data_IF_364679060259
#
_entry.id   IF_364679060259
#
_cell.length_a   1.000
_cell.length_b   1.000
_cell.length_c   1.000
_cell.angle_alpha   90.00
_cell.angle_beta   90.00
_cell.angle_gamma   90.00
#
_symmetry.space_group_name_H-M   'P 1'
#
loop_
_entity.id
_entity.type
_entity.pdbx_description
1 polymer ?
#
# COMPACT_ATOMS: atom_id res chain seq x y z
N UNK A 1 21.87 -1.96 11.53
CA UNK A 1 20.76 -1.15 11.10
C UNK A 1 20.59 0.06 10.03
N UNK A 2 21.95 0.61 10.09
CA UNK A 2 22.20 1.66 8.99
C UNK A 2 22.68 0.83 7.90
N UNK A 3 23.60 -0.63 7.63
CA UNK A 3 23.88 -1.32 7.29
C UNK A 3 22.72 -2.18 6.15
N UNK A 4 21.70 -2.72 6.81
CA UNK A 4 20.37 -3.05 6.28
C UNK A 4 19.63 -2.00 5.49
N UNK A 5 19.35 -1.15 5.87
CA UNK A 5 18.89 0.80 4.83
C UNK A 5 19.58 0.59 4.44
N UNK A 6 20.93 0.99 4.15
CA UNK A 6 21.62 1.09 2.51
C UNK A 6 21.69 0.43 1.71
N UNK A 7 21.91 -1.61 2.00
CA UNK A 7 21.56 -2.33 1.41
C UNK A 7 19.93 -2.43 0.51
N UNK A 8 18.78 -2.04 1.05
CA UNK A 8 17.91 -1.76 0.82
C UNK A 8 17.83 -0.46 -0.52
N UNK A 9 18.46 0.49 0.36
CA UNK A 9 18.15 1.80 -0.42
C UNK A 9 19.07 1.61 -2.14
N UNK A 10 20.30 0.58 -1.71
CA UNK A 10 20.84 0.33 -2.98
C UNK A 10 20.21 -0.53 -4.02
N UNK A 11 19.48 -1.38 -3.48
CA UNK A 11 18.80 -2.78 -4.50
C UNK A 11 18.11 -1.75 -6.24
N UNK A 12 18.77 -2.76 -7.23
CA UNK A 12 18.88 -2.23 -8.56
C UNK A 12 17.54 -2.53 -9.28
N UNK A 13 16.58 -3.73 -8.78
CA UNK A 13 15.40 -3.98 -9.07
C UNK A 13 14.94 -4.72 -8.19
N UNK A 14 13.48 -5.07 -8.29
CA UNK A 14 12.90 -5.89 -6.91
C UNK A 14 13.01 -7.19 -6.64
N UNK A 15 13.98 -7.91 -7.89
CA UNK A 15 14.69 -9.58 -7.48
C UNK A 15 16.09 -9.11 -6.66
N UNK A 16 16.49 -8.15 -7.15
CA UNK A 16 17.80 -7.65 -5.71
C UNK A 16 17.20 -6.99 -4.45
N UNK A 17 16.25 -6.99 -4.62
CA UNK A 17 15.98 -6.17 -3.14
C UNK A 17 15.44 -7.52 -2.42
N UNK A 18 14.73 -8.31 -2.94
CA UNK A 18 14.33 -9.39 -2.18
C UNK A 18 15.35 -10.09 -2.14
N UNK A 19 16.26 -10.57 -2.49
CA UNK A 19 17.43 -11.37 -2.05
C UNK A 19 18.00 -10.50 -1.24
N UNK A 20 18.12 -9.40 -1.05
CA UNK A 20 18.78 -8.50 -0.13
C UNK A 20 18.04 -8.47 1.56
N UNK A 21 16.55 -8.24 1.05
CA UNK A 21 15.51 -8.69 2.01
C UNK A 21 15.79 -9.76 3.04
N UNK A 22 15.86 -11.12 1.92
CA UNK A 22 16.04 -12.61 2.48
C UNK A 22 17.30 -13.03 3.13
N UNK A 23 18.42 -12.02 2.98
CA UNK A 23 19.55 -11.83 3.72
C UNK A 23 19.34 -11.43 4.78
N UNK A 24 19.05 -10.42 5.13
CA UNK A 24 18.80 -9.80 6.33
C UNK A 24 17.84 -10.25 7.02
N UNK A 25 16.60 -10.77 6.97
CA UNK A 25 15.57 -11.35 7.80
C UNK A 25 16.17 -12.97 8.11
N UNK A 26 17.03 -13.57 7.23
CA UNK A 26 17.86 -14.85 7.44
C UNK A 26 18.73 -14.77 8.71
N UNK A 27 19.15 -13.83 8.91
CA UNK A 27 19.92 -13.50 10.25
C UNK A 27 19.21 -13.41 11.44
N UNK A 28 17.76 -13.57 11.33
CA UNK A 28 17.30 -13.67 12.67
C UNK A 28 16.12 -14.72 12.01
N UNK A 29 16.05 -15.56 11.71
CA UNK A 29 15.71 -16.88 11.61
C UNK A 29 14.25 -16.43 10.68
N UNK A 30 13.89 -16.10 10.08
CA UNK A 30 12.91 -15.65 9.10
C UNK A 30 13.19 -15.80 7.86
N UNK A 31 12.69 -17.19 7.46
CA UNK A 31 12.84 -17.13 6.01
C UNK A 31 12.37 -17.04 4.90
N UNK A 32 11.06 -16.31 5.44
CA UNK A 32 9.65 -16.25 4.68
C UNK A 32 8.89 -14.70 4.91
N UNK A 33 8.78 -13.98 4.17
CA UNK A 33 8.03 -12.48 3.93
C UNK A 33 7.31 -12.95 2.62
N UNK A 34 6.02 -11.03 2.92
CA UNK A 34 5.33 -11.22 1.68
C UNK A 34 5.03 -9.37 1.90
N UNK A 35 5.19 -8.96 1.23
CA UNK A 35 5.08 -7.47 0.98
C UNK A 35 3.74 -7.87 -0.22
N UNK A 36 2.82 -7.46 0.29
CA UNK A 36 1.09 -6.99 -0.92
C UNK A 36 0.83 -5.79 -0.40
N UNK A 37 0.43 -5.07 -1.79
CA UNK A 37 -0.19 -4.14 -1.71
C UNK A 37 -1.15 -4.01 -2.54
N UNK A 38 -2.36 -2.78 -2.33
CA UNK A 38 -2.98 -2.43 -3.17
C UNK A 38 -3.23 -1.11 -3.51
N UNK A 39 -3.04 -0.10 -4.80
CA UNK A 39 -2.42 0.92 -5.35
C UNK A 39 -3.07 1.38 -6.13
N UNK A 40 -3.96 2.21 -5.85
CA UNK A 40 -5.46 3.27 -6.52
C UNK A 40 -5.01 3.44 -7.67
N UNK A 41 -5.72 3.01 -9.13
CA UNK A 41 -5.38 3.70 -10.23
C UNK A 41 -6.74 4.55 -10.60
N UNK A 42 -5.96 5.72 -11.75
CA UNK A 42 -6.78 7.02 -12.13
C UNK A 42 -7.58 6.00 -13.24
N UNK A 43 -9.34 6.34 -12.83
CA UNK A 43 -10.52 6.03 -13.57
C UNK A 43 -10.13 4.64 -14.03
N UNK A 44 -9.44 3.05 -12.82
CA UNK A 44 -9.12 2.04 -13.07
C UNK A 44 -10.01 1.45 -11.85
N UNK A 45 -9.92 0.15 -12.08
CA UNK A 45 -9.99 -0.59 -10.78
C UNK A 45 -8.62 -0.65 -9.95
N UNK A 46 -8.46 -1.02 -8.87
CA UNK A 46 -7.29 -1.00 -8.24
C UNK A 46 -6.00 -2.09 -9.01
N UNK A 47 -5.08 -1.92 -8.49
CA UNK A 47 -4.22 -2.71 -8.48
C UNK A 47 -3.00 -3.07 -7.68
N UNK A 48 -3.20 -4.74 -7.59
CA UNK A 48 -2.31 -5.05 -6.31
C UNK A 48 -1.51 -5.61 -7.21
N UNK A 49 -0.09 -5.52 -6.04
CA UNK A 49 1.36 -5.81 -6.45
C UNK A 49 1.58 -6.73 -4.82
N UNK A 50 2.20 -7.89 -5.41
CA UNK A 50 2.56 -9.06 -4.39
C UNK A 50 4.12 -9.32 -4.59
N UNK A 51 5.38 -8.66 -3.38
CA UNK A 51 6.41 -9.61 -3.65
C UNK A 51 6.51 -10.48 -2.56
N UNK A 52 7.31 -11.65 -2.59
CA UNK A 52 7.17 -12.57 -1.66
C UNK A 52 8.30 -13.91 -1.75
N UNK A 53 8.92 -14.28 -0.31
CA UNK A 53 9.58 -15.53 -0.73
C UNK A 53 8.77 -16.07 0.46
N UNK A 54 7.52 -16.98 -0.28
CA UNK A 54 6.39 -17.42 0.26
C UNK A 54 6.54 -18.84 -0.67
N UNK A 55 6.26 -20.48 0.29
CA UNK A 55 6.03 -21.45 -0.58
C UNK A 55 5.37 -21.40 -1.83
N UNK A 56 5.79 -22.03 -2.76
CA UNK A 56 5.24 -21.39 -4.67
C UNK A 56 4.29 -22.18 -4.57
N UNK A 57 3.39 -23.52 -3.96
CA UNK A 57 2.69 -24.23 -3.83
C UNK A 57 1.23 -23.26 -2.79
N UNK A 58 1.80 -23.00 -2.03
CA UNK A 58 1.31 -22.30 -0.68
C UNK A 58 0.30 -21.05 -1.88
N UNK A 59 1.36 -19.95 -2.53
CA UNK A 59 0.96 -19.32 -3.14
C UNK A 59 -0.28 -19.41 -4.33
N UNK A 60 -0.37 -20.29 -5.19
CA UNK A 60 -1.13 -21.35 -5.78
C UNK A 60 -2.11 -21.61 -5.06
N UNK A 61 -2.08 -22.32 -3.75
CA UNK A 61 -3.37 -22.45 -3.51
C UNK A 61 -4.23 -21.53 -2.74
N UNK A 62 -3.62 -20.78 -2.70
CA UNK A 62 -4.54 -19.11 -1.56
C UNK A 62 -5.29 -18.49 -2.50
N UNK A 63 -3.80 -18.25 -3.59
CA UNK A 63 -4.96 -17.40 -5.30
C UNK A 63 -6.03 -18.35 -5.33
N UNK A 64 -6.35 -19.61 -5.61
CA UNK A 64 -7.19 -20.98 -6.08
C UNK A 64 -7.80 -20.60 -5.05
N UNK A 65 -8.09 -21.10 -3.86
CA UNK A 65 -9.06 -20.85 -2.74
C UNK A 65 -9.99 -19.80 -2.56
N UNK A 66 -9.65 -18.93 -3.49
CA UNK A 66 -9.24 -17.48 -3.32
C UNK A 66 -9.42 -16.75 -1.31
N UNK A 67 -8.72 -17.32 -0.41
CA UNK A 67 -8.29 -17.02 0.86
C UNK A 67 -8.39 -15.75 1.11
N UNK A 68 -8.04 -14.61 0.06
CA UNK A 68 -8.07 -13.41 -0.10
C UNK A 68 -8.92 -12.55 0.84
N UNK A 69 -10.58 -13.42 0.48
CA UNK A 69 -11.42 -12.89 1.00
C UNK A 69 -12.13 -13.29 2.70
N UNK A 70 -11.10 -14.17 3.37
CA UNK A 70 -11.62 -14.58 4.20
C UNK A 70 -10.14 -14.64 5.36
N UNK A 71 -9.30 -14.27 4.36
CA UNK A 71 -7.94 -13.97 5.62
C UNK A 71 -7.65 -12.78 6.43
N UNK A 72 -8.12 -13.08 7.99
CA UNK A 72 -8.33 -12.51 9.19
C UNK A 72 -6.95 -11.61 9.29
N UNK A 73 -5.71 -12.13 8.78
CA UNK A 73 -4.74 -11.20 9.17
C UNK A 73 -4.54 -9.83 7.83
N UNK A 74 -5.01 -10.18 6.73
CA UNK A 74 -4.99 -9.16 5.36
C UNK A 74 -6.44 -8.11 5.84
N UNK A 75 -7.61 -8.70 6.58
CA UNK A 75 -8.62 -7.96 6.82
C UNK A 75 -8.09 -6.62 7.84
N UNK A 76 -7.85 -7.12 8.68
CA UNK A 76 -7.37 -6.65 9.99
C UNK A 76 -6.04 -5.43 9.42
N UNK A 77 -4.83 -6.03 8.87
CA UNK A 77 -3.57 -4.88 8.03
C UNK A 77 -4.69 -4.11 7.09
N UNK A 78 -5.48 -4.19 6.28
CA UNK A 78 -6.29 -2.72 5.94
C UNK A 78 -7.27 -1.97 7.06
N UNK A 79 -7.86 -2.51 7.98
CA UNK A 79 -8.40 -1.59 8.65
C UNK A 79 -7.56 -0.85 10.04
N UNK A 80 -6.40 -1.09 10.55
CA UNK A 80 -5.85 -1.39 11.19
C UNK A 80 -4.05 -0.80 10.97
N UNK A 81 -3.70 0.11 12.27
CA UNK A 81 -2.02 0.60 11.87
C UNK A 81 -1.14 -0.08 13.21
N UNK A 82 -1.55 -1.03 13.68
CA UNK A 82 -0.64 -1.84 14.59
C UNK A 82 -0.41 -2.92 13.62
N UNK A 83 1.24 -3.48 14.21
CA UNK A 83 1.74 -5.12 13.65
C UNK A 83 0.31 -5.74 13.98
N UNK A 84 -0.03 -6.61 13.42
CA UNK A 84 -0.42 -8.29 14.41
C UNK A 84 0.31 -9.39 14.49
N UNK A 85 0.42 -10.02 15.27
CA UNK A 85 0.81 -11.48 15.72
C UNK A 85 -0.11 -12.36 15.32
N UNK A 86 0.29 -13.39 15.17
CA UNK A 86 -0.34 -14.46 13.91
C UNK A 86 -0.51 -15.58 15.06
N UNK A 87 -1.88 -15.32 15.94
CA UNK A 87 -1.68 -16.60 16.63
C UNK A 87 -3.51 -17.17 16.11
N UNK A 88 -4.12 -18.26 16.72
CA UNK A 88 -4.73 -18.83 16.36
C UNK A 88 -6.71 -18.24 16.46
N UNK A 89 -6.16 -17.65 17.35
CA UNK A 89 -7.31 -16.67 18.07
C UNK A 89 -8.17 -15.72 17.06
N UNK A 90 -6.98 -15.55 15.63
CA UNK A 90 -7.34 -14.02 15.12
C UNK A 90 -7.83 -15.05 13.78
N UNK A 91 -7.55 -16.10 13.45
CA UNK A 91 -8.02 -16.73 12.38
C UNK A 91 -9.26 -17.91 12.26
N UNK A 92 -10.48 -17.30 13.42
CA UNK A 92 -11.84 -17.81 13.51
C UNK A 92 -12.13 -18.19 12.00
N UNK A 93 -12.62 -16.78 11.47
CA UNK A 93 -13.03 -16.76 10.07
C UNK A 93 -12.40 -17.66 8.78
N UNK A 94 -11.03 -17.92 8.75
CA UNK A 94 -10.32 -18.13 8.32
C UNK A 94 -9.53 -19.90 8.73
N UNK A 95 -10.05 -20.86 9.53
CA UNK A 95 -9.10 -21.60 10.49
C UNK A 95 -8.64 -22.60 9.47
N UNK A 96 -9.61 -23.13 8.32
CA UNK A 96 -8.79 -23.69 7.09
C UNK A 96 -7.59 -23.37 6.73
N UNK A 97 -7.84 -22.46 6.10
CA UNK A 97 -6.18 -21.73 5.54
C UNK A 97 -5.34 -21.66 6.76
N UNK A 98 -5.48 -21.39 7.72
CA UNK A 98 -4.82 -21.25 9.24
C UNK A 98 -3.84 -22.60 9.40
N UNK A 99 -4.95 -23.80 9.15
CA UNK A 99 -4.45 -24.74 9.33
C UNK A 99 -3.32 -25.43 8.23
N UNK A 100 -3.96 -25.35 7.24
CA UNK A 100 -2.99 -25.44 5.78
C UNK A 100 -1.50 -24.64 5.74
N UNK A 101 -1.43 -23.29 6.12
CA UNK A 101 -0.67 -22.41 6.40
C UNK A 101 0.89 -22.99 6.85
N UNK A 102 0.20 -23.85 8.22
CA UNK A 102 1.24 -24.06 8.84
C UNK A 102 1.58 -25.30 8.63
N UNK A 103 1.39 -26.44 7.29
CA UNK A 103 1.83 -27.55 7.42
C UNK A 103 2.52 -27.42 5.78
N UNK A 104 2.64 -25.90 5.49
CA UNK A 104 3.72 -25.52 4.48
C UNK A 104 5.19 -24.87 5.05
N UNK A 105 4.93 -24.20 6.87
CA UNK A 105 6.05 -24.14 7.47
C UNK A 105 5.90 -22.52 7.80
N UNK A 106 4.53 -21.95 7.32
CA UNK A 106 4.04 -20.45 7.91
C UNK A 106 3.47 -20.56 9.15
N UNK A 107 4.09 -20.84 10.32
CA UNK A 107 3.28 -20.97 11.33
C UNK A 107 3.04 -20.07 12.53
N UNK A 108 4.60 -19.55 12.15
CA UNK A 108 4.68 -18.20 13.63
C UNK A 108 4.54 -16.90 12.09
N UNK A 109 3.93 -15.97 12.70
CA UNK A 109 4.48 -14.67 12.21
C UNK A 109 3.77 -13.45 12.43
N UNK A 110 4.49 -12.39 11.71
CA UNK A 110 3.84 -11.27 12.22
C UNK A 110 3.47 -10.08 11.08
N UNK A 111 2.45 -9.43 10.95
CA UNK A 111 2.08 -8.68 9.89
C UNK A 111 2.06 -7.14 10.15
N UNK A 112 2.47 -6.53 9.19
CA UNK A 112 3.03 -5.10 9.60
C UNK A 112 1.33 -4.68 8.82
N UNK A 113 0.54 -3.84 9.07
CA UNK A 113 0.46 -2.80 8.30
C UNK A 113 0.80 -1.76 7.16
N UNK A 114 0.47 -1.76 6.30
CA UNK A 114 0.99 -0.54 5.41
C UNK A 114 -0.16 0.60 4.84
N UNK A 115 -0.12 2.02 5.50
CA UNK A 115 -0.77 2.81 4.95
C UNK A 115 0.07 4.17 4.46
N UNK A 116 0.38 4.04 3.07
CA UNK A 116 0.73 5.36 2.46
C UNK A 116 0.05 6.55 2.34
N UNK A 117 0.70 7.42 2.38
CA UNK A 117 0.32 9.23 2.61
C UNK A 117 -0.19 9.11 0.89
N UNK A 118 0.41 8.39 -0.18
CA UNK A 118 -0.36 8.68 -1.18
C UNK A 118 -1.80 7.82 -1.70
N UNK A 119 -1.76 6.73 -1.17
CA UNK A 119 -3.28 6.05 -1.09
C UNK A 119 -3.18 4.52 -1.22
N UNK A 120 -1.82 4.26 -1.15
CA UNK A 120 -1.50 2.73 -1.22
C UNK A 120 -1.89 2.10 -0.01
N UNK A 121 -2.63 0.94 0.20
CA UNK A 121 -3.07 0.06 1.58
C UNK A 121 -2.64 -1.57 1.57
N UNK A 122 -1.86 -1.99 2.48
CA UNK A 122 -1.57 -3.49 2.11
C UNK A 122 -0.70 -3.89 3.25
N UNK A 123 0.00 -4.50 3.01
CA UNK A 123 0.87 -5.37 4.66
C UNK A 123 1.99 -5.92 3.95
N UNK A 124 2.84 -6.07 5.21
CA UNK A 124 3.99 -6.77 5.20
C UNK A 124 4.19 -7.84 6.01
N UNK A 125 4.16 -9.02 5.94
CA UNK A 125 4.45 -9.98 6.70
C UNK A 125 5.76 -10.78 6.73
N UNK A 126 6.07 -11.26 7.70
CA UNK A 126 7.11 -12.06 7.99
C UNK A 126 6.74 -13.40 9.11
N UNK A 127 7.23 -14.48 8.64
CA UNK A 127 6.77 -15.69 8.84
C UNK A 127 7.76 -16.65 9.22
N UNK A 128 7.68 -17.51 9.70
CA UNK A 128 8.70 -18.86 10.40
C UNK A 128 7.74 -19.95 10.69
N UNK A 129 8.82 -20.99 10.64
CA UNK A 129 8.43 -22.55 10.71
C UNK A 129 8.18 -23.05 12.18
N UNK A 130 7.69 -24.05 12.05
CA UNK A 130 7.27 -24.42 13.73
C UNK A 130 8.52 -24.68 14.59
N UNK A 131 8.48 -24.23 15.78
CA UNK A 131 9.31 -24.10 16.57
C UNK A 131 10.51 -22.99 16.69
N UNK A 132 10.40 -22.04 15.90
CA UNK A 132 11.21 -21.10 15.78
C UNK A 132 10.20 -19.45 15.48
N UNK A 133 9.84 -19.07 17.04
CA UNK A 133 8.81 -17.83 16.87
C UNK A 133 9.39 -16.65 16.43
N UNK A 134 8.68 -15.53 15.83
CA UNK A 134 9.04 -14.37 15.68
C UNK A 134 9.86 -13.96 16.84
N UNK A 135 10.95 -13.15 17.20
CA UNK A 135 11.27 -12.44 17.91
C UNK A 135 11.47 -11.32 18.37
N UNK A 136 11.67 -10.55 19.45
CA UNK A 136 11.72 -9.10 19.74
C UNK A 136 12.41 -8.14 18.66
N UNK A 137 13.50 -8.63 18.26
CA UNK A 137 15.30 -8.63 17.34
C UNK A 137 14.43 -8.35 15.64
N UNK A 138 13.52 -9.03 15.15
CA UNK A 138 13.11 -9.69 13.97
C UNK A 138 11.71 -8.57 14.04
N UNK A 139 10.98 -8.33 14.98
CA UNK A 139 9.90 -7.45 15.12
C UNK A 139 10.10 -6.10 15.23
N UNK A 140 11.40 -5.61 15.99
CA UNK A 140 12.14 -4.43 15.98
C UNK A 140 12.57 -3.79 14.40
N UNK A 141 13.26 -4.94 14.23
CA UNK A 141 14.15 -4.71 13.02
C UNK A 141 12.85 -4.21 11.84
N UNK A 142 12.25 -5.02 11.73
CA UNK A 142 10.78 -5.26 10.52
C UNK A 142 10.37 -4.08 10.81
N UNK A 143 9.82 -3.35 11.77
CA UNK A 143 9.11 -2.46 11.98
C UNK A 143 9.68 -0.95 11.61
N UNK A 144 11.27 -1.00 11.83
CA UNK A 144 12.22 -0.13 11.38
C UNK A 144 12.48 0.11 10.10
N UNK A 145 12.90 -1.27 9.39
CA UNK A 145 12.60 -1.16 7.85
C UNK A 145 11.85 -1.18 6.74
N UNK A 146 10.43 -1.56 7.44
CA UNK A 146 9.59 -1.36 6.47
C UNK A 146 9.25 0.05 5.65
N UNK A 147 9.21 1.06 6.20
CA UNK A 147 8.95 2.91 5.53
C UNK A 147 10.41 2.41 4.60
N UNK A 148 11.23 2.13 4.47
CA UNK A 148 12.55 2.28 3.72
C UNK A 148 12.36 1.08 2.35
N UNK A 149 11.51 -0.15 2.91
CA UNK A 149 11.40 -0.99 1.84
C UNK A 149 10.09 -0.38 1.42
N UNK A 150 9.23 -0.29 1.67
CA UNK A 150 7.87 0.61 0.92
C UNK A 150 8.06 1.30 0.20
N UNK A 151 9.10 2.32 0.20
CA UNK A 151 9.78 4.08 -0.97
C UNK A 151 11.03 2.96 -1.84
N UNK A 152 11.28 2.51 -1.32
CA UNK A 152 12.23 1.38 -2.16
C UNK A 152 11.83 0.74 -3.41
N UNK A 153 10.29 -0.01 -2.63
CA UNK A 153 9.80 -0.61 -4.47
C UNK A 153 8.83 0.24 -5.13
N UNK A 154 8.27 1.43 -4.34
CA UNK A 154 7.75 2.33 -4.93
C UNK A 154 8.36 2.91 -5.98
N UNK A 155 9.93 3.00 -5.30
CA UNK A 155 10.83 4.15 -6.47
C UNK A 155 11.00 2.97 -7.76
N UNK A 156 11.10 1.63 -7.76
CA UNK A 156 11.34 0.64 -8.44
C UNK A 156 10.32 0.34 -9.35
N UNK A 157 9.12 0.92 -9.05
CA UNK A 157 8.20 0.49 -9.73
C UNK A 157 7.40 1.36 -10.55
N UNK A 158 8.06 3.05 -9.75
CA UNK A 158 7.47 4.03 -10.38
C UNK A 158 8.01 4.04 -12.04
N UNK A 159 9.32 3.39 -12.80
CA UNK A 159 9.53 3.11 -13.80
C UNK A 159 8.93 2.49 -14.65
N UNK A 160 8.07 0.95 -14.19
CA UNK A 160 7.57 0.01 -14.56
C UNK A 160 6.10 0.58 -14.65
N UNK A 161 5.62 1.78 -15.10
CA UNK A 161 3.88 2.00 -14.83
C UNK A 161 3.25 1.58 -14.08
N UNK A 162 3.45 0.88 -12.78
CA UNK A 162 2.28 0.46 -11.52
C UNK A 162 1.91 1.46 -10.83
N UNK A 163 2.68 2.36 -10.74
CA UNK A 163 1.88 3.47 -9.98
C UNK A 163 1.07 4.63 -10.96
N UNK A 164 0.45 5.14 -10.48
CA UNK A 164 -0.03 6.13 -11.43
C UNK A 164 0.47 7.45 -10.98
N UNK A 165 0.83 8.07 -12.72
CA UNK A 165 1.60 9.26 -12.48
C UNK A 165 0.55 10.02 -12.47
N UNK A 166 0.25 11.08 -10.69
CA UNK A 166 -0.44 11.94 -10.86
C UNK A 166 0.09 13.25 -11.01
N UNK A 167 -0.70 13.97 -12.14
CA UNK A 167 -0.52 15.71 -12.48
C UNK A 167 0.06 16.14 -11.81
N UNK A 168 0.77 17.14 -11.62
CA UNK A 168 0.73 18.10 -11.05
C UNK A 168 0.01 19.51 -10.97
N UNK A 169 -1.07 20.20 -10.05
CA UNK A 169 -1.75 20.78 -9.90
C UNK A 169 -0.93 22.34 -9.38
N UNK A 170 -1.13 23.22 -10.28
CA UNK A 170 -0.94 24.45 -9.89
C UNK A 170 -1.41 24.91 -8.82
N UNK A 171 -0.93 25.83 -7.69
CA UNK A 171 -1.52 26.57 -6.49
C UNK A 171 -2.77 26.68 -6.36
N UNK A 172 -3.40 27.73 -7.78
CA UNK A 172 -4.51 27.76 -8.11
C UNK A 172 -5.65 27.01 -8.06
N UNK A 173 -4.85 25.54 -9.15
CA UNK A 173 -6.24 24.55 -9.02
C UNK A 173 -5.59 23.50 -8.31
N UNK A 174 -5.47 23.52 -6.86
CA UNK A 174 -5.40 23.09 -5.64
C UNK A 174 -6.13 23.53 -4.66
N UNK A 175 -6.17 25.01 -4.85
CA UNK A 175 -7.17 25.51 -4.27
C UNK A 175 -8.70 25.84 -4.63
N UNK A 176 -8.85 25.75 -5.95
CA UNK A 176 -10.19 25.79 -6.64
C UNK A 176 -11.24 24.14 -5.82
N UNK A 177 -9.67 23.25 -6.20
CA UNK A 177 -10.06 21.95 -5.95
C UNK A 177 -10.38 21.74 -5.05
N UNK A 178 -9.93 22.22 -3.56
CA UNK A 178 -10.46 21.98 -1.95
C UNK A 178 -11.73 22.64 -1.74
N UNK A 179 -12.23 23.82 -2.53
CA UNK A 179 -13.58 24.13 -2.46
C UNK A 179 -14.29 23.40 -3.05
N UNK A 180 -14.40 22.80 -4.52
CA UNK A 180 -15.31 22.13 -5.07
C UNK A 180 -15.17 20.88 -3.93
N UNK A 181 -14.46 20.47 -2.87
CA UNK A 181 -14.30 18.94 -2.05
C UNK A 181 -15.08 19.13 -1.52
N UNK A 182 -15.18 20.29 -0.54
CA UNK A 182 -16.16 20.77 0.66
C UNK A 182 -17.24 21.32 -0.38
N UNK A 183 -18.12 20.74 -1.33
CA UNK A 183 -19.06 21.00 -2.14
C UNK A 183 -19.46 22.26 -2.62
N UNK A 184 -18.30 23.32 -2.64
CA UNK A 184 -18.79 24.49 -2.87
C UNK A 184 -18.78 24.88 -4.72
N UNK A 185 -20.10 25.73 -4.92
CA UNK A 185 -20.15 25.96 -6.48
C UNK A 185 -19.38 26.63 -6.74
N UNK A 186 -19.01 26.74 -8.21
CA UNK A 186 -18.05 27.21 -9.36
C UNK A 186 -18.52 28.72 -8.84
N UNK A 187 -19.56 29.44 -8.67
CA UNK A 187 -20.13 31.05 -8.13
C UNK A 187 -19.56 30.86 -6.72
N UNK A 188 -20.09 30.23 -5.47
CA UNK A 188 -19.33 30.63 -3.99
C UNK A 188 -17.93 30.63 -4.45
N UNK A 189 -17.28 29.77 -4.80
CA UNK A 189 -15.91 29.39 -5.08
C UNK A 189 -15.25 30.58 -5.89
N UNK A 190 -15.94 31.30 -6.47
CA UNK A 190 -15.11 32.59 -7.61
C UNK A 190 -15.24 33.73 -6.65
N UNK A 191 -16.28 34.21 -5.71
CA UNK A 191 -16.63 35.13 -4.16
C UNK A 191 -15.29 34.96 -3.45
N UNK A 192 -15.04 33.17 -3.37
CA UNK A 192 -14.15 33.15 -1.89
C UNK A 192 -12.74 33.28 -2.35
N UNK A 193 -12.69 33.01 -3.40
CA UNK A 193 -11.23 33.45 -4.28
C UNK A 193 -11.13 34.49 -4.85
N UNK A 194 -11.73 35.43 -5.15
CA UNK A 194 -11.84 36.60 -5.82
C UNK A 194 -11.65 36.71 -7.05
N UNK A 195 -11.94 35.86 -8.14
CA UNK A 195 -12.10 35.77 -9.41
C UNK A 195 -13.12 35.83 -10.14
N UNK A 196 -13.51 35.73 -11.43
CA UNK A 196 -14.49 35.39 -11.80
C UNK A 196 -14.99 33.96 -11.96
N UNK A 197 -16.21 33.73 -12.13
CA UNK A 197 -16.77 32.40 -11.88
C UNK A 197 -16.41 31.67 -13.22
N UNK A 198 -16.63 31.86 -14.10
CA UNK A 198 -15.39 31.47 -15.75
C UNK A 198 -14.20 31.27 -15.81
N UNK A 199 -13.59 32.02 -14.74
CA UNK A 199 -12.07 31.77 -14.18
C UNK A 199 -12.13 29.98 -13.39
N UNK A 200 -13.12 30.09 -12.70
CA UNK A 200 -12.93 28.64 -11.64
C UNK A 200 -13.14 27.66 -12.13
N UNK A 201 -14.88 27.85 -13.42
CA UNK A 201 -14.80 27.02 -14.39
C UNK A 201 -14.04 26.64 -15.41
N UNK A 202 -12.92 27.09 -15.64
CA UNK A 202 -11.81 27.17 -16.63
C UNK A 202 -10.91 26.38 -15.66
N UNK A 203 -10.22 26.89 -14.14
CA UNK A 203 -9.89 26.01 -13.57
C UNK A 203 -10.15 24.46 -13.61
N UNK A 204 -11.45 24.49 -13.07
CA UNK A 204 -11.99 23.28 -13.08
C UNK A 204 -11.87 22.32 -14.01
N UNK A 205 -12.40 22.48 -15.41
CA UNK A 205 -12.11 22.34 -16.53
C UNK A 205 -10.50 21.64 -17.30
N UNK A 206 -9.92 22.52 -16.81
CA UNK A 206 -7.97 21.89 -16.84
C UNK A 206 -8.13 20.71 -15.40
N UNK A 207 -8.55 20.89 -14.42
CA UNK A 207 -8.12 19.46 -13.67
C UNK A 207 -8.64 18.28 -14.25
N UNK A 208 -10.01 18.40 -14.53
CA UNK A 208 -10.94 17.29 -15.06
C UNK A 208 -10.14 17.21 -16.28
N UNK A 209 -9.49 17.58 -17.29
CA UNK A 209 -8.50 17.03 -18.25
C UNK A 209 -6.99 17.08 -17.80
N UNK A 210 -6.78 17.49 -16.67
CA UNK A 210 -5.04 16.75 -16.09
C UNK A 210 -5.11 15.67 -15.72
N UNK A 211 -6.23 15.26 -14.85
CA UNK A 211 -7.25 13.56 -14.37
C UNK A 211 -7.90 12.44 -15.34
N UNK A 212 -7.98 13.50 -16.34
CA UNK A 212 -8.78 12.49 -17.10
C UNK A 212 -9.95 12.08 -16.72
N UNK A 213 -10.43 13.15 -15.86
CA UNK A 213 -11.81 12.68 -15.47
C UNK A 213 -13.70 13.59 -16.51
N UNK A 214 -14.20 12.77 -16.04
CA UNK A 214 -15.49 13.08 -16.40
C UNK A 214 -16.54 13.78 -16.31
N UNK A 215 -16.47 14.65 -14.62
CA UNK A 215 -16.76 15.47 -13.97
C UNK A 215 -16.36 16.18 -12.80
N UNK A 216 -16.76 16.81 -11.92
CA UNK A 216 -15.84 17.42 -11.04
C UNK A 216 -16.39 16.55 -9.63
N UNK A 217 -16.78 15.68 -9.41
CA UNK A 217 -17.51 14.60 -8.70
C UNK A 217 -16.07 13.57 -8.85
N UNK A 218 -15.89 13.43 -9.78
CA UNK A 218 -14.68 12.20 -10.17
C UNK A 218 -13.63 12.93 -10.02
N UNK A 219 -13.39 13.95 -10.13
CA UNK A 219 -12.22 15.02 -10.28
C UNK A 219 -11.61 15.32 -8.42
N UNK A 220 -12.86 15.28 -7.77
CA UNK A 220 -12.52 15.70 -6.27
C UNK A 220 -12.32 13.87 -5.65
N UNK A 221 -13.19 12.85 -5.95
CA UNK A 221 -12.97 11.61 -5.60
C UNK A 221 -11.56 11.19 -6.09
N UNK A 222 -10.76 10.93 -7.27
CA UNK A 222 -9.53 11.07 -7.74
C UNK A 222 -8.83 11.98 -6.22
N UNK A 223 -8.35 13.20 -6.31
CA UNK A 223 -8.02 13.86 -5.35
C UNK A 223 -7.83 13.59 -4.28
N UNK A 224 -8.59 13.45 -3.57
CA UNK A 224 -9.04 12.61 -2.48
C UNK A 224 -8.26 11.14 -1.89
N UNK A 225 -8.71 10.13 -2.87
CA UNK A 225 -7.90 8.76 -2.95
C UNK A 225 -6.69 8.58 -2.99
N UNK A 226 -5.85 9.82 -4.31
CA UNK A 226 -4.17 10.35 -4.44
C UNK A 226 -3.88 11.12 -3.29
N UNK A 227 -4.26 11.72 -2.26
CA UNK A 227 -3.99 12.75 -1.54
C UNK A 227 -3.72 13.68 -1.93
N UNK A 228 -3.73 14.11 -3.15
CA UNK A 228 -3.49 15.37 -4.09
C UNK A 228 -4.04 16.63 -3.03
N UNK A 229 -5.07 16.36 -2.51
CA UNK A 229 -5.99 17.36 -1.32
C UNK A 229 -6.16 16.57 -0.11
N UNK A 230 -6.53 17.13 0.79
CA UNK A 230 -6.92 16.50 1.99
C UNK A 230 -8.14 17.84 2.68
N UNK A 231 -8.99 17.06 3.23
CA UNK A 231 -10.20 17.99 4.04
C UNK A 231 -9.86 18.34 5.25
#
# INVERSE_FOLDING_TARGET
>A
MLKEIESIMTASNTEDLKKQLSKILGNYDIPHFLYGIRIPQVNKQTKDMIIEVYPQKWMEHYMKSNYIEVDSVLHYSLNHNLPIIWRDDIFTASQQMREESKEVGLEFGISFPIHSVTGENGIFSIASPVGKAVNNEAFMLTSTLLPYIHEKIKDLERHNRFYPNIPQLTKRELEILKWAAIGKTAFETSCIVNLAERTVVYHLTNIMKKFKCSNKGQAVAFALTHKVIQL
#
